data_IF_817788273359
#
_entry.id   IF_817788273359
#
_cell.length_a   1.000
_cell.length_b   1.000
_cell.length_c   1.000
_cell.angle_alpha   90.00
_cell.angle_beta   90.00
_cell.angle_gamma   90.00
#
_symmetry.space_group_name_H-M   'P 1'
#
loop_
_entity.id
_entity.type
_entity.pdbx_description
1 polymer ?
#
# COMPACT_ATOMS: atom_id res chain seq x y z
N UNK A 1 -9.95 -7.93 11.93
CA UNK A 1 -9.67 -7.34 11.18
C UNK A 1 -8.95 -8.12 10.08
N UNK A 2 -9.43 -7.02 8.89
CA UNK A 2 -8.06 -7.64 7.45
C UNK A 2 -7.15 -6.90 7.38
N UNK A 3 -6.03 -6.74 7.29
CA UNK A 3 -4.89 -6.15 7.00
C UNK A 3 -4.45 -6.52 5.56
N UNK A 4 -4.45 -5.84 4.32
CA UNK A 4 -4.05 -5.96 3.33
C UNK A 4 -2.89 -5.28 2.89
N UNK A 5 -1.45 -5.64 3.06
CA UNK A 5 -0.42 -4.47 2.89
C UNK A 5 -0.29 -4.66 1.26
N UNK A 6 0.17 -3.21 0.26
CA UNK A 6 0.01 -2.93 -0.81
C UNK A 6 2.10 -3.57 -1.13
N UNK A 7 2.72 -3.89 -0.30
CA UNK A 7 4.27 -2.96 -0.41
C UNK A 7 4.84 -4.24 -1.54
N UNK A 8 5.29 -4.00 -2.37
CA UNK A 8 6.07 -4.63 -3.71
C UNK A 8 7.30 -5.80 -2.79
N UNK A 9 6.70 -6.50 -2.08
CA UNK A 9 7.96 -7.66 -1.17
C UNK A 9 6.96 -9.19 -1.11
N UNK A 10 7.98 -10.10 -0.87
CA UNK A 10 7.79 -10.90 -0.79
C UNK A 10 7.04 -11.30 0.70
N UNK A 11 5.97 -12.19 0.54
CA UNK A 11 5.44 -12.29 2.11
C UNK A 11 5.00 -11.26 2.43
N UNK A 12 4.20 -10.37 1.92
CA UNK A 12 4.42 -8.63 2.64
C UNK A 12 3.08 -8.65 3.69
N UNK A 13 2.25 -9.92 3.38
CA UNK A 13 1.55 -9.97 4.99
C UNK A 13 2.53 -10.33 6.33
N UNK A 14 3.00 -11.08 6.08
CA UNK A 14 4.02 -12.16 7.36
C UNK A 14 4.63 -11.34 7.44
N UNK A 15 5.66 -10.61 6.99
CA UNK A 15 6.40 -9.61 7.27
C UNK A 15 5.49 -8.20 7.94
N UNK A 16 5.09 -7.97 7.66
CA UNK A 16 3.89 -6.82 8.60
C UNK A 16 2.96 -7.17 9.65
N UNK A 17 3.17 -8.18 9.83
CA UNK A 17 2.27 -9.49 10.89
C UNK A 17 4.13 -9.21 11.81
N UNK A 18 4.62 -9.99 11.46
CA UNK A 18 5.92 -9.74 12.64
C UNK A 18 6.35 -8.49 12.97
N UNK A 19 6.54 -7.35 12.37
CA UNK A 19 7.17 -6.49 12.69
C UNK A 19 6.27 -5.86 13.42
N UNK A 20 4.85 -5.58 13.44
CA UNK A 20 3.85 -5.33 14.27
C UNK A 20 3.78 -6.07 15.73
N UNK A 21 4.40 -7.16 16.04
CA UNK A 21 4.54 -8.21 16.88
C UNK A 21 5.52 -7.60 17.68
N UNK A 22 6.79 -7.21 17.16
CA UNK A 22 8.16 -7.13 17.09
C UNK A 22 7.55 -5.63 17.93
N UNK A 23 7.19 -4.91 17.54
CA UNK A 23 6.79 -3.32 17.89
C UNK A 23 5.84 -3.47 19.51
N UNK A 24 4.94 -4.47 18.97
CA UNK A 24 4.26 -5.20 20.20
C UNK A 24 5.03 -5.41 21.73
N UNK A 25 6.02 -5.92 21.55
CA UNK A 25 6.85 -6.49 22.31
C UNK A 25 7.83 -5.81 22.76
N UNK A 26 8.40 -4.54 22.42
CA UNK A 26 9.19 -3.30 22.03
C UNK A 26 8.89 -2.19 23.12
N UNK A 27 7.42 -1.84 22.76
CA UNK A 27 6.29 -1.14 23.69
C UNK A 27 5.88 -1.40 25.15
N UNK A 28 5.88 -2.69 25.42
CA UNK A 28 5.68 -3.63 26.09
C UNK A 28 3.84 -3.49 26.04
N UNK A 29 3.11 -3.46 25.29
CA UNK A 29 1.85 -3.19 24.81
C UNK A 29 0.48 -3.88 25.86
N UNK A 30 1.32 -5.59 26.05
CA UNK A 30 0.79 -6.46 27.19
C UNK A 30 0.45 -7.63 25.91
N UNK A 31 0.00 -8.61 26.83
CA UNK A 31 -0.31 -9.80 26.18
C UNK A 31 -1.75 -9.90 25.41
N UNK A 32 -2.89 -9.25 26.25
CA UNK A 32 -4.03 -8.70 25.42
C UNK A 32 -4.18 -8.48 24.02
N UNK A 33 -2.79 -7.63 24.23
CA UNK A 33 -2.91 -7.01 22.30
C UNK A 33 -2.57 -8.01 21.80
N UNK A 34 -1.38 -8.38 21.85
CA UNK A 34 -0.76 -9.65 21.24
C UNK A 34 -1.56 -10.40 21.11
N UNK A 35 -2.15 -11.01 22.06
CA UNK A 35 -3.48 -12.43 21.38
C UNK A 35 -4.72 -11.80 20.29
N UNK A 36 -4.65 -10.64 20.52
CA UNK A 36 -5.88 -10.08 19.65
C UNK A 36 -4.99 -10.15 18.06
N UNK A 37 -3.76 -9.65 18.07
CA UNK A 37 -3.18 -9.51 16.87
C UNK A 37 -2.98 -10.88 16.02
N UNK A 38 -2.75 -11.94 16.85
CA UNK A 38 -2.81 -13.21 16.37
C UNK A 38 -4.07 -14.04 15.96
N UNK A 39 -4.70 -13.59 17.05
CA UNK A 39 -6.32 -14.19 16.60
C UNK A 39 -7.82 -13.49 16.24
N UNK A 40 -7.75 -12.41 16.12
CA UNK A 40 -8.60 -11.71 16.07
C UNK A 40 -8.43 -10.86 14.71
N UNK A 41 -6.83 -11.02 13.90
CA UNK A 41 -6.59 -10.33 12.67
C UNK A 41 -6.63 -11.25 11.65
N UNK A 42 -6.11 -10.83 10.08
CA UNK A 42 -6.07 -11.77 9.05
C UNK A 42 -4.89 -10.76 8.48
N UNK A 43 -3.73 -11.16 8.20
CA UNK A 43 -3.07 -10.59 7.16
C UNK A 43 -2.71 -11.18 5.94
N UNK A 44 -3.06 -10.67 4.85
CA UNK A 44 -2.84 -11.22 3.51
C UNK A 44 -1.67 -11.43 3.13
N UNK A 45 -1.34 -11.72 2.57
CA UNK A 45 -0.24 -11.55 1.42
C UNK A 45 -0.56 -11.20 -0.01
N UNK A 46 0.16 -10.06 -0.33
CA UNK A 46 -0.66 -9.87 -1.86
C UNK A 46 0.33 -9.50 -2.68
N UNK A 47 0.46 -9.41 -4.21
CA UNK A 47 0.80 -9.06 -5.19
C UNK A 47 0.46 -8.07 -5.85
N UNK A 48 1.40 -6.95 -5.52
CA UNK A 48 0.92 -5.92 -6.28
C UNK A 48 1.79 -6.01 -7.95
N UNK A 49 1.34 -5.05 -8.94
CA UNK A 49 2.00 -5.50 -9.86
C UNK A 49 1.77 -3.26 -10.43
N UNK A 50 2.08 -2.21 -10.22
CA UNK A 50 1.40 -1.10 -11.05
C UNK A 50 2.92 -0.09 -11.18
N UNK A 51 3.84 -0.02 -12.53
CA UNK A 51 4.79 1.23 -11.79
C UNK A 51 4.01 2.20 -12.40
N UNK A 52 3.56 3.29 -10.68
CA UNK A 52 3.58 4.50 -11.07
C UNK A 52 4.54 5.48 -11.22
N UNK A 53 4.73 6.41 -12.28
CA UNK A 53 5.79 7.38 -12.30
C UNK A 53 6.13 8.58 -12.04
N UNK A 54 4.51 9.01 -11.25
CA UNK A 54 4.30 10.04 -10.21
C UNK A 54 3.72 11.12 -10.90
N UNK A 55 3.62 12.03 -10.73
CA UNK A 55 2.98 13.41 -11.55
C UNK A 55 3.50 13.93 -12.56
N UNK A 56 2.76 13.81 -13.65
CA UNK A 56 2.98 13.67 -14.82
C UNK A 56 2.62 15.03 -15.58
N UNK A 57 3.88 15.86 -15.22
CA UNK A 57 5.01 16.82 -15.30
C UNK A 57 4.74 17.31 -16.93
N UNK A 58 4.85 16.79 -18.02
CA UNK A 58 5.03 17.00 -19.22
C UNK A 58 3.77 17.32 -20.16
N UNK A 59 2.99 16.19 -19.48
CA UNK A 59 1.52 16.19 -19.99
C UNK A 59 0.38 17.16 -18.91
N UNK A 60 0.42 17.63 -17.97
CA UNK A 60 -0.34 18.16 -17.45
C UNK A 60 -1.23 19.50 -17.94
N UNK A 61 -0.56 20.35 -18.81
CA UNK A 61 -1.27 20.84 -19.04
C UNK A 61 -2.96 20.51 -20.03
N UNK A 62 -2.33 19.64 -21.05
CA UNK A 62 -3.29 18.54 -21.81
C UNK A 62 -4.36 18.08 -21.05
N UNK A 63 -3.51 17.15 -19.54
CA UNK A 63 -4.39 16.74 -19.00
C UNK A 63 -5.98 17.47 -17.64
N UNK A 64 -5.23 18.74 -17.66
CA UNK A 64 -5.98 19.95 -17.30
C UNK A 64 -7.18 20.28 -18.46
N UNK A 65 -6.87 20.66 -19.56
CA UNK A 65 -7.31 20.91 -20.71
C UNK A 65 -9.06 20.00 -20.99
N UNK A 66 -8.20 18.60 -20.91
CA UNK A 66 -9.03 17.83 -20.77
C UNK A 66 -10.21 17.50 -19.54
N UNK A 67 -9.56 17.79 -18.20
CA UNK A 67 -10.59 17.43 -17.08
C UNK A 67 -11.37 18.55 -17.38
N UNK A 68 -11.12 19.78 -17.81
CA UNK A 68 -11.63 21.26 -17.60
C UNK A 68 -11.57 21.46 -16.31
N UNK A 69 -10.29 21.53 -15.42
CA UNK A 69 -10.44 21.92 -14.03
C UNK A 69 -8.40 21.00 -13.81
N UNK A 70 -8.02 22.03 -12.59
CA UNK A 70 -6.76 21.82 -12.46
C UNK A 70 -6.77 20.47 -11.52
N UNK A 71 -5.89 19.60 -11.11
CA UNK A 71 -5.74 18.72 -10.32
C UNK A 71 -4.88 18.44 -10.13
N UNK A 72 -4.32 18.90 -8.42
CA UNK A 72 -3.00 18.89 -7.92
C UNK A 72 -2.32 17.58 -7.72
N UNK A 73 -3.14 16.81 -7.38
CA UNK A 73 -2.98 14.89 -7.24
C UNK A 73 -2.51 13.92 -8.37
N UNK A 74 -2.97 14.85 -9.46
CA UNK A 74 -2.56 14.08 -10.71
C UNK A 74 -1.60 12.66 -10.79
N UNK A 75 -2.07 11.11 -11.03
CA UNK A 75 -1.05 10.57 -11.46
C UNK A 75 -1.54 9.32 -12.54
N UNK A 76 -0.27 9.54 -13.05
CA UNK A 76 -0.32 8.83 -14.86
C UNK A 76 -0.22 7.36 -14.32
N UNK A 77 -0.61 6.01 -14.86
CA UNK A 77 -0.57 4.67 -15.21
C UNK A 77 0.40 4.66 -16.63
N UNK A 78 1.28 3.91 -16.44
CA UNK A 78 2.29 3.60 -17.50
C UNK A 78 1.41 2.59 -17.83
N UNK A 79 0.65 2.17 -19.15
CA UNK A 79 0.07 1.31 -19.57
C UNK A 79 1.01 0.77 -20.53
N UNK A 80 2.29 -0.21 -19.26
CA UNK A 80 2.72 -1.12 -20.33
C UNK A 80 1.91 -2.06 -21.02
N UNK A 81 1.20 -2.09 -22.24
CA UNK A 81 0.60 -3.32 -23.33
C UNK A 81 1.07 -4.71 -22.56
N UNK A 82 -0.07 -5.25 -21.91
CA UNK A 82 0.21 -6.21 -22.01
C UNK A 82 -0.13 -7.13 -23.16
N UNK A 83 1.11 -7.42 -23.45
CA UNK A 83 1.22 -8.16 -24.89
C UNK A 83 1.05 -9.96 -24.52
#
# INVERSE_FOLDING_TARGET
MIVIPCELIDRNGDNLKKIVLQYATDWNLGKGFVSWINNDNIFCNTLVDRIVPGYPRDKIDTITEELGYIDNLVVEESNSTCG
#
